data_IF_004852488656
#
_entry.id   IF_004852488656
#
_cell.length_a   1.000
_cell.length_b   1.000
_cell.length_c   1.000
_cell.angle_alpha   90.00
_cell.angle_beta   90.00
_cell.angle_gamma   90.00
#
_symmetry.space_group_name_H-M   'P 1'
#
loop_
_entity.id
_entity.type
_entity.pdbx_description
1 polymer ?
#
# COMPACT_ATOMS: atom_id res chain seq x y z
N UNK A 1 24.94 -15.67 6.60
CA UNK A 1 23.73 -14.67 6.66
C UNK A 1 23.65 -14.50 4.99
N UNK A 2 22.57 -14.38 4.36
CA UNK A 2 22.74 -14.21 3.15
C UNK A 2 22.43 -12.78 2.36
N UNK A 3 21.65 -11.67 3.08
CA UNK A 3 21.92 -10.40 3.05
C UNK A 3 22.22 -9.39 3.79
N UNK A 4 22.65 -9.97 4.81
CA UNK A 4 24.15 -9.04 5.45
C UNK A 4 22.95 -7.79 6.31
N UNK A 5 22.20 -7.84 6.51
CA UNK A 5 21.05 -6.71 7.12
C UNK A 5 20.73 -7.32 8.40
N UNK A 6 21.10 -6.51 9.82
CA UNK A 6 20.76 -6.85 11.12
C UNK A 6 19.35 -6.50 10.57
N UNK A 7 18.48 -7.25 11.85
CA UNK A 7 17.39 -6.72 12.61
C UNK A 7 16.74 -5.44 12.77
N UNK A 8 17.91 -4.41 13.47
CA UNK A 8 18.56 -2.97 14.02
C UNK A 8 18.04 -2.28 12.50
N UNK A 9 18.17 -2.37 11.88
CA UNK A 9 18.91 -1.85 10.43
C UNK A 9 17.05 -2.42 9.54
N UNK A 10 16.54 -3.13 10.06
CA UNK A 10 15.29 -3.37 9.41
C UNK A 10 14.24 -2.47 10.37
N UNK A 11 14.11 -2.57 11.42
CA UNK A 11 13.37 -1.98 12.47
C UNK A 11 13.08 -0.25 11.94
N UNK A 12 14.60 0.20 12.05
CA UNK A 12 14.79 1.63 11.14
C UNK A 12 14.43 1.88 10.00
N UNK A 13 13.85 1.01 9.13
CA UNK A 13 13.34 1.36 7.70
C UNK A 13 14.12 1.45 7.03
N UNK A 14 15.36 1.55 6.87
CA UNK A 14 16.52 1.43 5.95
C UNK A 14 16.29 0.45 5.04
N UNK A 15 16.18 -0.46 5.06
CA UNK A 15 16.18 -2.21 4.33
C UNK A 15 15.23 -1.96 3.28
N UNK A 16 14.35 -1.43 3.48
CA UNK A 16 12.97 -2.40 2.86
C UNK A 16 12.65 -0.71 1.53
N UNK A 17 12.58 -0.80 0.32
CA UNK A 17 11.80 -0.27 -0.72
C UNK A 17 10.73 -0.91 -1.08
N UNK A 18 9.91 0.02 -1.43
CA UNK A 18 8.57 -0.54 -1.69
C UNK A 18 8.52 0.25 -3.36
N UNK A 19 8.02 -0.41 -4.47
CA UNK A 19 8.53 0.04 -5.77
C UNK A 19 6.51 -0.02 -6.18
N UNK A 20 5.85 1.01 -6.97
CA UNK A 20 4.62 0.69 -7.84
C UNK A 20 4.58 0.37 -8.70
N UNK A 21 5.80 -0.02 -9.59
CA UNK A 21 5.91 0.57 -11.10
C UNK A 21 7.22 -0.98 -11.29
N UNK A 22 6.99 -2.24 -11.58
CA UNK A 22 8.28 -3.58 -11.43
C UNK A 22 9.11 -3.20 -12.36
N UNK A 23 9.33 -2.29 -13.52
CA UNK A 23 9.92 -1.71 -14.15
C UNK A 23 11.47 -1.28 -13.31
N UNK A 24 10.54 -0.37 -12.36
CA UNK A 24 11.98 0.35 -11.89
C UNK A 24 12.49 -0.28 -10.36
N UNK A 25 12.00 -1.37 -10.13
CA UNK A 25 12.57 -2.63 -9.65
C UNK A 25 13.68 -3.41 -10.34
N UNK A 26 13.00 -3.58 -11.46
CA UNK A 26 14.36 -4.65 -12.06
C UNK A 26 15.44 -3.81 -12.12
N UNK A 27 15.49 -2.35 -12.99
CA UNK A 27 16.66 -1.66 -13.08
C UNK A 27 17.50 -0.79 -11.51
N UNK A 28 16.79 -1.05 -10.14
CA UNK A 28 17.64 -0.66 -9.31
C UNK A 28 18.04 -2.49 -9.13
N UNK A 29 17.85 -3.22 -9.33
CA UNK A 29 18.42 -4.79 -9.07
C UNK A 29 19.55 -4.56 -10.13
N UNK A 30 19.46 -4.24 -11.69
CA UNK A 30 20.40 -4.55 -12.32
C UNK A 30 21.57 -3.41 -12.17
N UNK A 31 21.44 -2.41 -11.40
CA UNK A 31 22.01 -1.82 -10.84
C UNK A 31 22.87 -2.01 -9.55
N UNK A 32 22.47 -3.10 -8.83
CA UNK A 32 23.16 -2.68 -7.24
C UNK A 32 22.78 -2.17 -6.87
N UNK A 33 21.79 -1.40 -6.74
CA UNK A 33 21.24 -0.20 -5.63
C UNK A 33 20.23 -1.00 -4.97
N UNK A 34 19.76 -2.31 -4.90
CA UNK A 34 19.31 -3.47 -3.93
C UNK A 34 19.67 -5.09 -4.52
N UNK A 35 19.50 -5.74 -3.55
CA UNK A 35 20.66 -6.73 -3.50
C UNK A 35 19.19 -8.10 -3.57
N UNK A 36 17.97 -7.43 -3.77
CA UNK A 36 17.02 -8.47 -3.90
C UNK A 36 15.64 -8.07 -4.04
N UNK A 37 14.95 -7.92 -5.15
CA UNK A 37 13.98 -7.96 -4.91
C UNK A 37 12.42 -9.09 -5.36
N UNK A 38 11.25 -8.72 -4.36
CA UNK A 38 10.26 -9.56 -4.15
C UNK A 38 8.78 -9.33 -4.67
N UNK A 39 8.75 -10.08 -6.01
CA UNK A 39 7.25 -9.80 -6.13
C UNK A 39 6.31 -10.50 -6.69
N UNK A 40 5.03 -10.07 -5.66
CA UNK A 40 3.95 -10.35 -5.11
C UNK A 40 2.38 -10.23 -5.92
N UNK A 41 1.82 -11.44 -5.56
CA UNK A 41 0.29 -10.98 -6.14
C UNK A 41 -0.23 -10.33 -5.73
N UNK A 42 -1.29 -9.13 -6.22
CA UNK A 42 -2.22 -8.54 -6.14
C UNK A 42 -3.23 -9.03 -5.03
N UNK A 43 -3.63 -8.69 -3.89
CA UNK A 43 -4.76 -8.59 -2.83
C UNK A 43 -5.87 -8.38 -3.53
N UNK A 44 -6.80 -9.42 -3.49
CA UNK A 44 -8.09 -9.39 -4.26
C UNK A 44 -8.88 -8.66 -3.57
N UNK A 45 -10.22 -8.40 -3.89
CA UNK A 45 -11.39 -7.77 -2.75
C UNK A 45 -11.88 -8.37 -1.64
N UNK A 46 -12.00 -9.49 -1.72
CA UNK A 46 -12.52 -10.82 -0.68
C UNK A 46 -11.76 -11.09 0.01
N UNK A 47 -10.39 -11.31 -0.15
CA UNK A 47 -9.28 -11.00 0.81
C UNK A 47 -8.98 -10.60 1.65
N UNK A 48 -8.48 -8.76 1.10
CA UNK A 48 -8.64 -7.60 1.77
C UNK A 48 -10.38 -7.60 2.99
N UNK A 49 -10.84 -7.82 1.94
CA UNK A 49 -12.36 -7.82 3.32
C UNK A 49 -12.16 -8.42 4.48
N UNK A 50 -11.77 -10.09 4.31
CA UNK A 50 -11.93 -11.04 5.01
C UNK A 50 -10.62 -10.80 6.44
N UNK A 51 -9.62 -9.91 5.71
CA UNK A 51 -8.63 -9.68 6.83
C UNK A 51 -9.42 -8.67 7.42
N UNK A 52 -9.68 -7.72 7.09
CA UNK A 52 -10.11 -6.59 7.38
C UNK A 52 -11.14 -6.52 8.83
N UNK A 53 -12.13 -7.57 8.77
CA UNK A 53 -13.27 -8.04 9.17
C UNK A 53 -12.93 -8.87 10.19
N UNK A 54 -11.74 -9.74 9.94
CA UNK A 54 -11.60 -10.57 10.83
C UNK A 54 -10.43 -9.73 12.56
N UNK A 55 -10.34 -8.46 12.05
CA UNK A 55 -10.10 -7.42 13.36
C UNK A 55 -8.38 -7.75 13.18
N UNK A 56 -7.41 -8.00 12.55
CA UNK A 56 -6.48 -8.23 12.03
C UNK A 56 -5.84 -7.17 10.93
N UNK A 57 -5.05 -6.27 10.47
CA UNK A 57 -4.36 -5.60 9.77
C UNK A 57 -3.62 -6.17 8.84
N UNK A 58 -3.89 -5.94 7.38
CA UNK A 58 -2.77 -5.65 6.31
C UNK A 58 -1.51 -5.36 6.67
N UNK A 59 -0.01 -6.07 6.11
CA UNK A 59 1.41 -5.73 6.24
C UNK A 59 0.96 -4.39 5.62
N UNK A 60 1.69 -3.46 5.83
CA UNK A 60 2.01 -2.06 5.46
C UNK A 60 2.46 -1.70 4.08
N UNK A 61 1.81 -1.65 3.29
CA UNK A 61 1.77 -1.03 1.49
C UNK A 61 1.14 -2.41 0.77
N UNK A 62 0.69 -3.46 1.03
CA UNK A 62 0.08 -4.43 0.71
C UNK A 62 -0.96 -4.07 0.00
N UNK A 63 -1.55 -3.12 -0.16
CA UNK A 63 -2.81 -2.58 -1.05
C UNK A 63 -2.19 -1.33 -1.67
N UNK A 64 -2.81 -1.15 -3.26
CA UNK A 64 -2.98 0.03 -3.98
C UNK A 64 -4.38 0.20 -4.55
N UNK A 65 -5.15 1.13 -3.79
CA UNK A 65 -6.65 1.79 -3.76
C UNK A 65 -6.61 2.66 -5.29
N UNK A 66 -7.04 2.30 -6.23
CA UNK A 66 -6.87 3.37 -7.43
C UNK A 66 -8.56 3.35 -8.17
N UNK A 67 -8.89 4.27 -8.44
CA UNK A 67 -8.27 5.97 -7.94
C UNK A 67 -8.47 5.95 -7.12
N UNK A 68 -7.31 6.74 -6.41
CA UNK A 68 -7.30 6.78 -4.81
C UNK A 68 -8.70 7.49 -4.31
N UNK A 69 -9.15 7.45 -2.98
CA UNK A 69 -10.18 7.62 -3.10
C UNK A 69 -10.16 9.54 -2.48
N UNK A 70 -11.37 10.21 -3.60
CA UNK A 70 -11.28 11.23 -2.43
C UNK A 70 -11.54 12.11 -1.07
N UNK A 71 -10.54 11.76 -0.67
CA UNK A 71 -10.72 12.72 0.60
C UNK A 71 -11.29 13.98 0.90
N UNK A 72 -12.16 14.22 2.05
CA UNK A 72 -12.57 15.31 2.15
C UNK A 72 -14.44 15.76 1.42
N UNK A 73 -14.38 14.36 0.47
CA UNK A 73 -15.98 15.11 0.12
C UNK A 73 -16.93 14.57 0.99
N UNK A 74 -17.31 15.50 1.10
CA UNK A 74 -18.80 15.56 2.52
C UNK A 74 -19.77 15.71 1.97
N UNK A 75 -20.83 14.34 1.10
CA UNK A 75 -22.00 14.30 1.19
C UNK A 75 -22.84 14.47 1.93
N UNK A 76 -23.88 15.37 1.69
CA UNK A 76 -24.60 15.56 3.03
C UNK A 76 -25.93 15.08 2.26
N UNK A 77 -27.16 14.31 3.12
CA UNK A 77 -27.95 13.93 2.63
C UNK A 77 -28.79 15.15 2.78
N UNK A 78 -29.84 15.85 1.44
CA UNK A 78 -30.36 16.71 1.18
C UNK A 78 -31.63 16.17 1.01
N UNK A 79 -32.80 16.16 1.83
CA UNK A 79 -34.18 16.22 1.96
C UNK A 79 -34.87 16.95 0.53
N UNK A 80 -35.73 16.43 0.80
CA UNK A 80 -36.63 17.35 -1.00
C UNK A 80 -36.85 18.46 -0.60
N UNK A 81 -36.56 19.18 0.74
CA UNK A 81 -37.56 20.46 1.21
C UNK A 81 -35.96 21.29 1.67
N UNK A 82 -35.31 20.60 1.44
CA UNK A 82 -33.92 21.20 2.11
C UNK A 82 -33.25 22.30 0.80
N UNK A 83 -32.59 23.49 1.20
CA UNK A 83 -31.94 24.25 0.12
C UNK A 83 -30.34 24.58 1.48
N UNK A 84 -29.99 23.87 0.29
CA UNK A 84 -28.02 24.30 0.52
C UNK A 84 -27.90 25.74 0.44
N UNK A 85 -27.22 26.19 1.16
CA UNK A 85 -26.51 27.44 1.98
C UNK A 85 -25.79 27.57 0.56
N UNK A 86 -25.99 28.58 -0.40
CA UNK A 86 -25.10 29.04 -1.48
C UNK A 86 -25.45 30.36 -2.39
#
# INVERSE_FOLDING_TARGET
QLLGISPEAVTAGQCVKYYKDPSKATADLASGAIQVAFFMNAVTIPEFRDVSLSGHVLPQKSTFFYPKIGTGLLIFPVGADDRVPG
#
